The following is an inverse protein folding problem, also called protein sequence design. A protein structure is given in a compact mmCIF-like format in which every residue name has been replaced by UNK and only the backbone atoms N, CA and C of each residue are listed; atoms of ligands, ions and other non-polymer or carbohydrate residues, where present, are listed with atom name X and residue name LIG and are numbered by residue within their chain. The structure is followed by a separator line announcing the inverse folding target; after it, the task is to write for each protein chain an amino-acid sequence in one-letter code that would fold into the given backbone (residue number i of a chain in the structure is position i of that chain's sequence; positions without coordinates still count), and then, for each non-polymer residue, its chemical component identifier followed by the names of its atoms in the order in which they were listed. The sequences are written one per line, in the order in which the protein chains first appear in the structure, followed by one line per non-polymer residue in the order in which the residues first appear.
data_IF_155351816903
#
_entry.id   IF_155351816903
#
_cell.length_a   1.000
_cell.length_b   1.000
_cell.length_c   1.000
_cell.angle_alpha   90.00
_cell.angle_beta   90.00
_cell.angle_gamma   90.00
#
_symmetry.space_group_name_H-M   'P 1'
#
loop_
_entity.id
_entity.type
_entity.pdbx_description
1 polymer ?
#
# COMPACT_ATOMS: atom_id res chain seq x y z
N UNK A 1 -35.20 -44.37 29.16
CA UNK A 1 -34.49 -44.80 30.05
C UNK A 1 -33.39 -44.18 30.46
N UNK A 2 -33.33 -43.44 31.42
CA UNK A 2 -32.76 -43.35 32.36
C UNK A 2 -31.22 -43.53 32.55
N UNK A 3 -30.66 -42.65 33.15
CA UNK A 3 -30.62 -41.66 34.33
C UNK A 3 -30.01 -40.27 34.23
N UNK A 4 -30.80 -39.72 34.90
CA UNK A 4 -30.32 -38.51 35.47
C UNK A 4 -29.64 -38.20 37.05
N UNK A 5 -29.49 -37.12 37.94
CA UNK A 5 -28.59 -37.34 38.76
C UNK A 5 -27.31 -37.06 39.34
N UNK A 6 -26.67 -36.20 39.72
CA UNK A 6 -27.08 -34.90 41.30
C UNK A 6 -26.32 -33.61 41.51
N UNK A 7 -27.14 -32.69 42.00
CA UNK A 7 -26.45 -31.94 42.55
C UNK A 7 -25.11 -31.74 43.41
N UNK A 8 -24.35 -30.63 43.67
CA UNK A 8 -23.51 -30.07 44.82
C UNK A 8 -23.53 -28.76 45.25
N UNK A 9 -24.31 -28.43 46.25
CA UNK A 9 -24.75 -26.74 46.22
C UNK A 9 -24.48 -26.40 47.82
N UNK A 10 -24.55 -25.38 48.38
CA UNK A 10 -24.10 -24.78 49.87
C UNK A 10 -22.84 -23.99 49.93
N UNK A 11 -23.22 -22.54 50.06
CA UNK A 11 -23.43 -21.74 51.07
C UNK A 11 -22.52 -21.33 52.16
N UNK A 12 -22.07 -19.44 52.16
CA UNK A 12 -22.69 -19.02 53.28
C UNK A 12 -21.00 -18.79 54.05
N UNK A 13 -21.32 -17.33 54.77
CA UNK A 13 -21.85 -15.81 55.09
C UNK A 13 -21.11 -15.25 55.75
N UNK A 14 -21.42 -14.15 55.53
CA UNK A 14 -21.22 -12.67 56.44
C UNK A 14 -19.75 -12.37 56.50
N UNK A 15 -19.58 -10.89 56.93
CA UNK A 15 -20.33 -10.31 57.64
C UNK A 15 -20.19 -8.48 57.21
N UNK A 16 -21.39 -7.17 57.21
CA UNK A 16 -21.88 -6.34 57.68
C UNK A 16 -20.78 -5.69 59.04
N UNK A 17 -20.97 -4.06 58.32
CA UNK A 17 -21.33 -3.01 58.94
C UNK A 17 -21.28 -1.57 58.12
N UNK A 18 -22.46 -0.79 58.93
CA UNK A 18 -22.50 0.58 58.45
C UNK A 18 -21.84 1.52 58.71
N UNK A 19 -22.20 2.70 58.77
CA UNK A 19 -21.87 4.01 59.01
C UNK A 19 -22.25 5.23 58.16
N UNK A 20 -22.98 6.24 58.43
CA UNK A 20 -23.32 7.42 57.42
C UNK A 20 -22.38 8.60 57.97
N UNK A 21 -22.15 9.75 57.34
CA UNK A 21 -21.82 11.12 57.80
C UNK A 21 -21.01 12.32 56.63
N UNK A 22 -21.21 13.51 56.66
CA UNK A 22 -20.57 14.09 55.46
C UNK A 22 -19.33 15.04 55.66
N UNK A 23 -18.96 15.10 54.34
CA UNK A 23 -18.43 16.68 54.11
C UNK A 23 -17.79 16.94 52.87
N UNK A 24 -17.94 17.84 52.30
CA UNK A 24 -17.25 18.72 51.48
C UNK A 24 -15.96 18.49 51.14
N UNK A 25 -14.81 18.43 49.93
CA UNK A 25 -14.22 18.60 49.69
C UNK A 25 -14.01 18.59 47.74
N UNK A 26 -13.55 19.48 47.38
CA UNK A 26 -13.27 19.29 45.60
C UNK A 26 -12.26 18.46 45.31
N UNK A 27 -12.55 17.24 44.20
CA UNK A 27 -11.98 17.36 43.33
C UNK A 27 -11.60 17.56 41.75
N UNK A 28 -10.68 17.99 41.65
CA UNK A 28 -10.44 18.64 40.25
C UNK A 28 -10.72 17.17 38.97
N UNK A 29 -11.57 17.32 37.86
CA UNK A 29 -12.29 16.47 37.38
C UNK A 29 -11.19 17.00 36.03
N UNK A 30 -9.70 16.15 36.18
CA UNK A 30 -9.27 16.72 34.78
C UNK A 30 -9.70 16.78 33.38
N UNK A 31 -10.00 18.02 32.86
CA UNK A 31 -10.03 17.90 31.74
C UNK A 31 -9.68 17.30 30.64
N UNK A 32 -8.86 16.69 30.94
CA UNK A 32 -8.10 15.67 30.14
C UNK A 32 -8.19 14.78 29.37
N UNK A 33 -9.71 13.89 29.87
CA UNK A 33 -10.30 12.46 29.27
C UNK A 33 -11.42 12.76 28.65
N UNK A 34 -12.38 14.25 29.02
CA UNK A 34 -13.22 14.29 27.65
C UNK A 34 -12.57 15.09 26.52
N UNK A 35 -12.11 15.65 25.76
CA UNK A 35 -10.86 16.30 24.59
C UNK A 35 -10.56 15.15 23.86
N UNK A 36 -10.15 14.14 24.21
CA UNK A 36 -10.10 13.07 23.45
C UNK A 36 -10.55 12.49 22.60
N UNK A 37 -12.00 12.43 22.82
CA UNK A 37 -12.70 12.11 22.20
C UNK A 37 -13.95 12.89 21.37
N UNK A 38 -13.43 14.48 21.13
CA UNK A 38 -14.62 15.38 20.70
C UNK A 38 -13.70 16.30 20.11
N UNK A 39 -12.72 16.86 19.03
CA UNK A 39 -12.02 17.21 18.68
C UNK A 39 -12.38 19.21 19.23
N UNK A 40 -13.89 19.68 19.06
CA UNK A 40 -14.29 20.74 19.00
C UNK A 40 -14.23 21.40 20.47
N UNK A 41 -13.38 20.40 21.29
CA UNK A 41 -13.25 20.99 22.84
C UNK A 41 -12.31 22.11 22.94
N UNK A 42 -11.18 22.08 21.69
CA UNK A 42 -10.59 23.22 21.60
C UNK A 42 -10.47 24.52 21.40
N UNK A 43 -12.05 24.47 20.58
CA UNK A 43 -12.92 25.87 20.18
C UNK A 43 -13.95 26.04 20.96
N UNK A 44 -13.38 26.60 22.17
CA UNK A 44 -14.36 27.76 22.99
C UNK A 44 -13.38 28.69 23.48
N UNK A 45 -14.42 30.02 22.87
CA UNK A 45 -13.55 31.74 22.79
C UNK A 45 -14.10 31.92 24.39
N UNK A 46 -13.20 31.75 25.03
CA UNK A 46 -13.61 32.54 26.25
C UNK A 46 -12.58 31.97 27.52
N UNK A 47 -11.62 32.29 27.55
CA UNK A 47 -10.54 32.05 29.32
C UNK A 47 -9.25 32.95 28.77
N UNK A 48 -9.51 34.36 28.63
CA UNK A 48 -8.25 35.60 28.38
C UNK A 48 -7.75 35.76 29.69
N UNK A 49 -7.03 34.57 30.22
CA UNK A 49 -6.13 34.73 31.38
C UNK A 49 -4.81 35.90 30.66
N UNK A 50 -5.10 37.34 30.19
CA UNK A 50 -4.30 38.22 30.13
C UNK A 50 -2.78 38.25 30.84
N UNK A 51 -1.76 37.90 30.05
CA UNK A 51 -0.52 38.39 30.90
C UNK A 51 0.33 39.09 30.04
N UNK A 52 0.14 40.29 30.66
CA UNK A 52 1.05 41.28 29.80
C UNK A 52 2.46 41.58 29.62
N UNK A 53 3.16 40.28 29.50
CA UNK A 53 4.64 40.60 29.23
C UNK A 53 5.64 39.53 28.11
N UNK A 54 4.28 38.85 27.38
CA UNK A 54 5.06 37.35 26.67
C UNK A 54 5.27 38.59 25.42
N UNK A 55 6.41 38.45 25.05
CA UNK A 55 6.89 39.31 23.30
C UNK A 55 6.39 38.72 22.18
N UNK A 56 5.77 39.77 21.74
CA UNK A 56 5.51 39.90 19.83
C UNK A 56 5.60 38.64 19.23
N UNK A 57 7.35 38.10 19.42
CA UNK A 57 7.72 36.74 18.75
C UNK A 57 7.55 35.47 19.20
N UNK A 58 6.40 35.09 19.85
CA UNK A 58 5.81 33.78 20.27
C UNK A 58 4.58 33.57 19.63
N UNK A 59 4.31 34.34 18.69
CA UNK A 59 2.93 34.12 17.82
C UNK A 59 3.32 33.73 16.41
N UNK A 60 4.78 33.01 16.16
CA UNK A 60 5.19 32.17 14.92
C UNK A 60 3.40 30.88 15.29
N UNK A 61 2.57 31.14 14.30
CA UNK A 61 1.98 29.92 13.02
C UNK A 61 2.34 28.71 13.31
N UNK A 62 1.49 27.87 14.02
CA UNK A 62 1.59 26.28 14.35
C UNK A 62 0.54 26.27 12.65
N UNK A 63 1.35 26.64 11.20
CA UNK A 63 0.92 25.95 9.76
C UNK A 63 1.77 24.67 9.99
N UNK A 64 0.42 23.90 10.85
CA UNK A 64 1.25 22.12 10.40
C UNK A 64 0.99 22.29 8.90
N UNK A 65 1.81 22.69 8.38
CA UNK A 65 2.27 21.35 6.96
C UNK A 65 2.63 20.25 7.72
N UNK A 66 1.49 19.15 7.33
CA UNK A 66 1.56 17.53 7.42
C UNK A 66 2.98 17.70 6.61
N UNK A 67 4.34 17.29 7.69
CA UNK A 67 5.54 16.99 6.82
C UNK A 67 5.22 15.93 6.00
N UNK A 68 5.81 16.13 4.55
CA UNK A 68 5.44 14.93 3.99
C UNK A 68 6.25 13.82 4.34
N UNK A 69 5.65 12.89 4.62
CA UNK A 69 6.28 11.58 5.07
C UNK A 69 6.90 10.76 3.79
N UNK A 70 8.40 11.10 3.95
CA UNK A 70 8.83 10.30 2.37
C UNK A 70 9.23 8.58 3.37
N UNK A 71 9.09 8.22 2.48
CA UNK A 71 9.41 6.33 2.48
C UNK A 71 11.34 6.06 3.28
N UNK A 72 11.47 5.56 3.86
CA UNK A 72 12.51 5.42 4.85
C UNK A 72 13.30 4.26 3.57
N UNK A 73 14.67 4.10 3.49
CA UNK A 73 14.89 2.78 3.20
C UNK A 73 14.36 1.40 3.86
N UNK A 74 14.10 1.06 4.91
CA UNK A 74 14.02 0.19 5.41
C UNK A 74 12.31 -0.22 4.98
N UNK A 75 11.39 0.96 4.64
CA UNK A 75 9.98 0.84 4.37
C UNK A 75 9.99 0.64 2.94
N UNK A 76 10.93 1.12 2.10
CA UNK A 76 11.02 0.55 0.86
C UNK A 76 11.12 -0.71 0.72
N UNK A 77 12.26 -1.47 1.30
CA UNK A 77 12.73 -2.75 1.07
C UNK A 77 11.57 -3.99 1.47
N UNK A 78 11.21 -3.38 2.96
CA UNK A 78 9.79 -4.17 3.50
C UNK A 78 8.49 -4.13 1.92
N UNK A 79 8.04 -2.73 1.23
CA UNK A 79 7.41 -2.83 0.16
C UNK A 79 8.10 -3.69 -0.88
N UNK A 80 9.16 -3.48 -1.44
CA UNK A 80 9.63 -4.55 -2.17
C UNK A 80 9.58 -5.96 -1.52
N UNK A 81 9.87 -6.16 -0.53
CA UNK A 81 9.72 -7.41 -0.03
C UNK A 81 7.99 -8.10 -0.52
N UNK A 82 7.37 -7.30 -0.06
CA UNK A 82 5.70 -7.43 -0.26
C UNK A 82 5.34 -7.71 -2.17
N UNK A 83 6.40 -7.05 -2.62
CA UNK A 83 5.67 -6.88 -4.34
C UNK A 83 6.36 -8.34 -4.96
N UNK A 84 7.35 -8.49 -4.66
CA UNK A 84 8.27 -10.11 -5.08
C UNK A 84 7.03 -11.25 -4.06
N UNK A 85 6.56 -11.12 -2.98
CA UNK A 85 5.64 -12.30 -2.49
C UNK A 85 4.21 -12.18 -3.35
N UNK A 86 3.76 -11.02 -3.74
CA UNK A 86 2.74 -10.92 -4.42
C UNK A 86 2.82 -11.23 -6.18
N UNK A 87 4.10 -11.05 -6.35
CA UNK A 87 4.49 -11.91 -7.68
C UNK A 87 4.66 -13.17 -7.76
N UNK A 88 4.99 -13.62 -6.70
CA UNK A 88 5.14 -15.55 -6.45
C UNK A 88 3.63 -15.75 -6.08
N UNK A 89 2.77 -15.11 -5.61
CA UNK A 89 1.01 -15.62 -5.27
C UNK A 89 0.78 -15.31 -6.74
N UNK A 90 0.72 -14.55 -7.45
CA UNK A 90 0.19 -14.35 -9.06
C UNK A 90 0.78 -15.65 -10.00
N UNK A 91 1.99 -15.73 -9.94
CA UNK A 91 2.34 -16.91 -10.61
C UNK A 91 2.06 -18.10 -10.05
N UNK A 92 1.79 -18.55 -8.81
CA UNK A 92 1.54 -19.71 -8.22
C UNK A 92 -0.24 -19.83 -9.11
N UNK A 93 -0.86 -19.14 -7.99
CA UNK A 93 -2.35 -18.99 -8.15
C UNK A 93 -2.70 -19.57 -9.60
N UNK A 94 -2.48 -18.58 -10.43
CA UNK A 94 -2.76 -18.50 -11.89
C UNK A 94 -1.73 -19.86 -13.03
N UNK A 95 -0.80 -20.19 -12.13
CA UNK A 95 -0.86 -21.35 -12.86
C UNK A 95 -1.08 -22.69 -12.39
N UNK A 96 -1.41 -22.75 -10.78
CA UNK A 96 -2.42 -23.90 -10.66
C UNK A 96 -3.44 -23.67 -10.95
N UNK A 97 -4.42 -22.40 -11.32
CA UNK A 97 -5.93 -22.84 -12.09
C UNK A 97 -5.78 -23.01 -13.17
N UNK A 98 -4.50 -23.15 -14.21
CA UNK A 98 -5.28 -22.65 -15.37
C UNK A 98 -4.12 -24.57 -15.84
N UNK A 99 -3.20 -25.03 -15.23
CA UNK A 99 -2.82 -25.92 -15.68
C UNK A 99 -3.01 -27.23 -14.23
N UNK A 100 -3.44 -26.92 -13.14
CA UNK A 100 -3.14 -28.23 -11.57
C UNK A 100 -1.69 -27.64 -10.97
N UNK A 101 -2.53 -28.15 -9.59
CA UNK A 101 -0.86 -27.67 -8.67
C UNK A 101 0.38 -28.43 -9.16
N UNK A 102 1.29 -27.40 -8.95
CA UNK A 102 2.79 -27.36 -8.99
C UNK A 102 3.20 -27.51 -10.70
N UNK A 103 2.47 -27.56 -11.49
CA UNK A 103 2.38 -27.47 -13.30
C UNK A 103 2.71 -25.97 -13.26
N UNK A 104 3.80 -26.01 -14.39
CA UNK A 104 4.15 -24.54 -14.69
C UNK A 104 4.15 -24.33 -16.61
N UNK A 105 3.78 -23.82 -17.26
CA UNK A 105 3.82 -24.07 -19.10
C UNK A 105 5.12 -24.22 -19.33
N UNK A 106 5.29 -25.14 -20.39
CA UNK A 106 6.65 -25.02 -21.27
C UNK A 106 6.91 -23.85 -21.83
N UNK A 107 7.81 -23.86 -22.74
CA UNK A 107 8.14 -23.22 -24.06
C UNK A 107 6.91 -23.29 -25.08
N UNK A 108 6.51 -24.64 -25.83
CA UNK A 108 5.39 -24.94 -26.52
C UNK A 108 4.56 -23.94 -25.97
N UNK A 109 3.88 -24.36 -25.19
CA UNK A 109 2.57 -23.78 -24.48
C UNK A 109 2.69 -22.29 -24.13
N UNK A 110 3.61 -21.48 -23.92
CA UNK A 110 3.74 -20.09 -24.04
C UNK A 110 4.06 -19.44 -24.94
N UNK A 111 4.40 -20.03 -26.03
CA UNK A 111 4.10 -19.50 -27.37
C UNK A 111 3.03 -20.05 -28.31
N UNK A 112 2.22 -20.89 -27.56
CA UNK A 112 0.73 -21.32 -28.70
C UNK A 112 -0.09 -20.11 -28.64
N UNK A 113 -0.20 -20.03 -29.92
CA UNK A 113 -0.97 -18.66 -30.42
C UNK A 113 -2.70 -19.14 -29.96
N UNK A 114 -3.21 -18.23 -28.99
CA UNK A 114 -4.53 -18.05 -28.48
C UNK A 114 -5.57 -17.48 -29.51
N UNK A 115 -5.32 -16.68 -30.32
CA UNK A 115 -6.10 -16.13 -30.98
C UNK A 115 -5.62 -14.69 -31.55
N UNK A 116 -6.17 -13.85 -32.28
CA UNK A 116 -5.87 -12.60 -33.24
C UNK A 116 -6.38 -11.50 -32.35
N UNK A 117 -5.25 -10.32 -32.52
CA UNK A 117 -6.02 -9.00 -31.75
C UNK A 117 -7.10 -8.56 -32.91
N UNK A 118 -7.33 -6.80 -32.70
CA UNK A 118 -8.20 -5.97 -33.60
C UNK A 118 -7.19 -6.13 -34.83
N UNK A 119 -6.26 -5.49 -34.35
CA UNK A 119 -5.05 -5.64 -35.86
C UNK A 119 -4.06 -6.95 -36.60
N UNK A 120 -5.05 -7.82 -36.17
CA UNK A 120 -4.38 -9.08 -36.57
C UNK A 120 -3.41 -9.90 -36.32
N UNK A 121 -2.78 -9.36 -35.21
CA UNK A 121 -1.44 -9.41 -34.40
C UNK A 121 -1.48 -10.65 -33.59
N UNK A 122 -1.05 -11.89 -33.72
CA UNK A 122 -1.06 -13.21 -32.82
C UNK A 122 -1.06 -12.63 -31.42
N UNK A 123 -2.01 -13.02 -30.58
CA UNK A 123 -2.14 -13.31 -29.23
C UNK A 123 -1.72 -14.38 -28.73
N UNK A 124 -1.04 -14.43 -27.50
CA UNK A 124 0.29 -16.17 -27.28
C UNK A 124 -0.18 -16.19 -25.99
N UNK A 125 -0.28 -17.52 -25.66
CA UNK A 125 -0.46 -17.46 -24.21
C UNK A 125 0.61 -16.95 -23.43
N UNK A 126 1.45 -16.79 -23.49
CA UNK A 126 1.93 -16.18 -22.29
C UNK A 126 1.69 -14.61 -22.60
N UNK A 127 0.67 -14.11 -23.47
CA UNK A 127 0.52 -12.73 -23.05
C UNK A 127 -0.86 -12.69 -21.96
N UNK A 128 -1.84 -13.74 -22.25
CA UNK A 128 -3.06 -13.90 -21.41
C UNK A 128 -2.73 -14.36 -20.40
N UNK A 129 -1.77 -15.19 -19.88
CA UNK A 129 -1.16 -15.19 -18.43
C UNK A 129 -0.44 -14.19 -18.02
N UNK A 130 0.31 -13.20 -18.56
CA UNK A 130 0.51 -12.06 -17.95
C UNK A 130 -0.13 -11.55 -17.58
N UNK A 131 -1.36 -11.52 -18.40
CA UNK A 131 -2.36 -10.29 -17.92
C UNK A 131 -3.29 -10.47 -16.76
N UNK A 132 -3.56 -12.43 -16.90
CA UNK A 132 -3.93 -12.91 -15.61
C UNK A 132 -3.29 -12.73 -13.93
N UNK A 133 -1.88 -12.88 -14.43
CA UNK A 133 -0.77 -12.71 -13.23
C UNK A 133 -1.35 -11.27 -12.82
N UNK A 134 -0.59 -10.30 -13.68
CA UNK A 134 -0.96 -9.18 -12.61
C UNK A 134 -2.09 -8.59 -12.42
N UNK A 135 -3.50 -9.20 -12.59
CA UNK A 135 -4.67 -8.86 -12.06
C UNK A 135 -4.48 -9.37 -10.70
N UNK A 136 -4.14 -10.65 -10.38
CA UNK A 136 -3.97 -11.38 -9.13
C UNK A 136 -2.95 -10.18 -8.23
N UNK A 137 -1.88 -10.20 -8.85
CA UNK A 137 -0.71 -8.95 -8.00
C UNK A 137 -1.33 -8.05 -7.68
N UNK A 138 -1.95 -7.60 -8.88
CA UNK A 138 -2.61 -6.12 -8.18
C UNK A 138 -3.70 -6.44 -6.87
N UNK A 139 -4.38 -7.40 -7.04
CA UNK A 139 -5.51 -7.76 -5.82
C UNK A 139 -4.23 -8.15 -4.24
N UNK A 140 -3.22 -8.86 -4.55
CA UNK A 140 -2.53 -8.70 -3.57
C UNK A 140 -2.11 -7.69 -2.90
N UNK A 141 -1.29 -6.83 -3.80
CA UNK A 141 -0.68 -4.95 -3.41
C UNK A 141 -1.90 -4.47 -2.63
N UNK A 142 -3.44 -4.42 -3.40
CA UNK A 142 -4.35 -3.90 -2.49
C UNK A 142 -4.15 -4.61 -0.93
N UNK A 143 -4.17 -5.65 -0.55
CA UNK A 143 -4.34 -6.34 0.50
C UNK A 143 -3.46 -6.70 1.28
N UNK A 144 -2.05 -6.58 0.52
CA UNK A 144 -1.16 -6.78 1.70
C UNK A 144 0.21 -5.80 2.00
N UNK A 145 -0.07 -4.49 0.53
CA UNK A 145 0.91 -3.71 0.39
C UNK A 145 0.25 -2.12 1.17
N UNK A 146 -1.02 -1.89 0.20
CA UNK A 146 -1.83 -0.76 0.93
C UNK A 146 -2.62 -0.99 2.39
N UNK A 147 -2.82 -2.22 3.15
CA UNK A 147 -3.22 -2.19 4.67
C UNK A 147 -2.00 -1.55 5.43
N UNK A 148 -0.99 -1.25 4.98
CA UNK A 148 0.44 -0.58 5.62
C UNK A 148 1.10 0.49 5.26
N UNK A 149 0.95 1.02 3.82
CA UNK A 149 1.41 2.31 3.23
C UNK A 149 0.15 2.29 2.13
N UNK A 150 -0.80 2.87 2.69
CA UNK A 150 -2.01 3.48 1.95
C UNK A 150 -1.78 4.65 1.24
N UNK A 151 -1.26 5.31 1.83
CA UNK A 151 -0.79 6.91 0.80
C UNK A 151 0.36 7.40 0.23
N UNK A 152 1.16 5.81 0.11
CA UNK A 152 2.59 5.83 -0.32
C UNK A 152 3.15 5.13 -1.64
N UNK A 153 1.82 4.92 -1.91
CA UNK A 153 1.68 3.55 -2.89
C UNK A 153 0.49 3.70 -3.93
N UNK A 154 0.68 4.37 -5.37
CA UNK A 154 -0.19 3.71 -6.27
C UNK A 154 0.20 2.60 -7.17
N UNK A 155 -1.52 2.08 -7.59
CA UNK A 155 -1.43 1.27 -8.42
C UNK A 155 -1.45 1.48 -9.83
N UNK A 156 -0.88 1.13 -10.73
CA UNK A 156 -1.07 1.60 -11.88
C UNK A 156 -1.73 3.39 -11.74
N UNK A 157 -0.82 3.64 -11.80
CA UNK A 157 -0.73 5.56 -12.09
C UNK A 157 -0.30 6.31 -12.95
N UNK A 158 -0.82 6.99 -13.87
CA UNK A 158 -0.41 7.40 -15.26
C UNK A 158 -0.21 8.40 -15.25
N UNK A 159 1.26 8.89 -16.07
CA UNK A 159 2.24 10.00 -16.38
C UNK A 159 1.89 10.62 -17.56
N UNK A 160 1.67 11.58 -18.19
CA UNK A 160 1.95 12.25 -18.74
C UNK A 160 2.83 13.92 -18.77
N UNK A 161 3.61 13.99 -19.92
CA UNK A 161 3.87 15.46 -19.83
C UNK A 161 2.75 16.92 -19.97
N UNK A 162 3.59 17.57 -19.03
CA UNK A 162 2.58 18.81 -18.24
C UNK A 162 3.17 19.75 -19.04
N UNK A 163 2.50 20.67 -19.93
CA UNK A 163 2.55 21.66 -21.07
C UNK A 163 3.53 22.87 -20.03
N UNK A 164 2.63 22.89 -18.67
CA UNK A 164 3.01 24.01 -17.96
C UNK A 164 4.63 24.22 -17.07
N UNK A 165 4.88 22.64 -16.73
CA UNK A 165 5.96 22.71 -15.89
C UNK A 165 7.18 22.34 -16.68
N UNK A 166 6.66 21.45 -17.93
CA UNK A 166 7.37 20.25 -18.69
C UNK A 166 8.53 19.21 -18.17
N UNK A 167 7.40 19.11 -17.01
CA UNK A 167 8.09 17.54 -16.22
C UNK A 167 6.76 16.63 -16.56
N UNK A 168 7.00 15.75 -16.37
CA UNK A 168 5.56 14.46 -15.97
C UNK A 168 4.85 14.15 -14.56
N UNK A 169 3.49 14.30 -15.17
CA UNK A 169 2.06 14.76 -13.55
C UNK A 169 1.32 13.83 -13.96
N UNK A 170 0.38 13.25 -13.08
CA UNK A 170 -0.39 12.43 -13.22
C UNK A 170 -1.45 12.87 -14.16
N UNK A 171 -1.48 12.13 -15.02
CA UNK A 171 -3.00 12.26 -16.11
C UNK A 171 -4.13 11.43 -16.85
N UNK A 172 -4.84 11.70 -17.27
CA UNK A 172 -5.57 10.88 -17.49
C UNK A 172 -5.67 10.43 -19.35
N UNK A 173 -4.86 11.10 -19.75
CA UNK A 173 -4.28 11.20 -21.31
C UNK A 173 -3.53 9.70 -21.85
N UNK A 174 -4.51 9.15 -22.43
CA UNK A 174 -3.31 7.76 -22.81
C UNK A 174 -2.24 7.72 -23.71
N UNK A 175 -2.33 8.89 -24.61
CA UNK A 175 -1.56 8.76 -25.92
C UNK A 175 -0.10 9.70 -25.13
N UNK A 176 0.80 9.18 -25.62
CA UNK A 176 2.25 9.59 -25.23
C UNK A 176 2.37 9.53 -23.56
N UNK A 177 1.39 9.22 -22.56
CA UNK A 177 1.60 8.46 -21.24
C UNK A 177 2.38 7.48 -21.20
N UNK A 178 3.06 7.72 -19.73
CA UNK A 178 3.69 6.26 -19.25
C UNK A 178 2.61 5.74 -17.86
N UNK A 179 2.59 4.59 -18.15
CA UNK A 179 1.37 4.08 -17.24
C UNK A 179 2.93 2.93 -16.70
N UNK A 180 3.78 2.58 -15.31
CA UNK A 180 3.87 1.69 -14.99
C UNK A 180 2.98 1.46 -13.43
N UNK A 181 3.31 -0.25 -13.31
CA UNK A 181 2.60 -0.53 -12.42
C UNK A 181 2.24 -0.03 -10.92
N UNK A 182 3.45 0.23 -10.31
CA UNK A 182 3.34 0.64 -8.77
C UNK A 182 4.58 2.03 -9.03
N UNK A 183 3.92 2.87 -7.82
CA UNK A 183 4.99 3.60 -8.07
C UNK A 183 4.77 4.08 -6.30
N UNK A 184 6.20 4.35 -5.84
CA UNK A 184 6.29 5.08 -4.57
C UNK A 184 6.20 6.74 -4.53
N UNK A 185 5.85 7.04 -3.60
CA UNK A 185 5.64 8.42 -3.63
C UNK A 185 5.46 8.94 -2.06
N UNK A 186 5.74 10.20 -2.15
CA UNK A 186 5.31 10.78 -0.90
C UNK A 186 4.01 10.46 -0.85
N UNK A 187 3.82 10.71 1.13
CA UNK A 187 2.74 10.31 1.48
C UNK A 187 1.24 10.92 0.89
N UNK A 188 0.61 10.47 0.32
CA UNK A 188 -0.58 11.88 -0.41
C UNK A 188 -0.36 12.72 -1.67
N UNK A 189 0.88 12.46 -2.53
CA UNK A 189 1.81 13.41 -3.48
C UNK A 189 1.99 12.39 -4.46
N UNK A 190 1.25 11.78 -5.46
CA UNK A 190 1.54 10.63 -6.04
C UNK A 190 2.52 11.18 -7.09
N UNK A 191 2.88 12.70 -7.52
CA UNK A 191 3.72 13.52 -8.27
C UNK A 191 5.16 13.60 -7.83
N UNK A 192 5.32 13.36 -6.43
CA UNK A 192 7.03 13.07 -5.93
C UNK A 192 7.10 11.47 -5.75
N UNK A 193 7.30 11.28 -6.75
CA UNK A 193 7.67 9.88 -7.08
C UNK A 193 9.09 9.83 -6.21
N UNK A 194 9.23 8.36 -5.85
CA UNK A 194 10.61 8.00 -5.26
C UNK A 194 11.01 6.37 -5.73
N UNK A 195 10.13 5.49 -6.30
CA UNK A 195 10.78 4.54 -6.61
C UNK A 195 9.37 3.95 -7.45
N UNK A 196 9.85 3.14 -8.74
CA UNK A 196 8.81 2.78 -9.59
C UNK A 196 9.68 1.26 -9.66
N UNK A 197 8.19 0.46 -10.09
CA UNK A 197 8.05 -0.59 -10.75
C UNK A 197 7.03 -1.73 -11.86
N UNK A 198 8.05 -2.16 -12.11
CA UNK A 198 6.59 -2.69 -12.94
C UNK A 198 6.88 -4.43 -12.65
N UNK A 199 5.52 -5.51 -12.73
CA UNK A 199 5.19 -6.75 -12.32
C UNK A 199 5.60 -7.40 -13.71
N UNK A 200 6.50 -8.41 -14.11
CA UNK A 200 7.73 -9.13 -15.18
C UNK A 200 7.16 -10.66 -14.59
N UNK A 201 5.95 -11.37 -15.46
CA UNK A 201 5.76 -12.77 -15.47
C UNK A 201 6.35 -13.23 -16.80
N UNK A 202 7.76 -13.88 -16.77
CA UNK A 202 8.33 -14.24 -17.90
C UNK A 202 7.86 -16.00 -17.79
N UNK A 203 7.54 -16.68 -18.95
CA UNK A 203 6.92 -17.76 -19.74
C UNK A 203 7.88 -18.55 -20.15
N UNK A 204 8.62 -18.42 -20.80
CA UNK A 204 9.84 -18.94 -21.66
C UNK A 204 10.91 -19.08 -20.54
N UNK A 205 11.66 -20.33 -20.46
CA UNK A 205 13.07 -20.25 -20.36
C UNK A 205 14.02 -19.21 -20.40
N UNK A 206 14.04 -18.73 -21.82
CA UNK A 206 14.83 -17.70 -21.39
C UNK A 206 14.21 -16.26 -21.29
N UNK A 207 13.21 -16.32 -21.16
CA UNK A 207 12.76 -14.53 -20.21
C UNK A 207 12.83 -14.89 -18.90
N UNK A 208 13.11 -16.21 -18.25
CA UNK A 208 12.98 -16.61 -16.89
C UNK A 208 14.77 -16.32 -16.18
N UNK A 209 15.21 -16.45 -17.37
CA UNK A 209 16.61 -16.00 -17.18
C UNK A 209 16.99 -14.68 -17.19
N UNK A 210 16.46 -14.22 -18.41
CA UNK A 210 16.65 -13.28 -19.36
C UNK A 210 15.78 -11.54 -19.06
N UNK A 211 15.02 -11.23 -17.78
CA UNK A 211 13.68 -10.98 -18.04
C UNK A 211 13.83 -9.36 -18.28
N UNK A 212 14.96 -8.96 -17.98
CA UNK A 212 15.29 -7.71 -18.24
C UNK A 212 15.51 -7.18 -19.80
N UNK A 213 15.70 -8.20 -20.89
CA UNK A 213 15.87 -8.04 -22.64
C UNK A 213 14.62 -6.97 -23.01
N UNK A 214 13.99 -7.55 -22.75
CA UNK A 214 12.31 -7.19 -22.91
C UNK A 214 12.03 -5.53 -22.75
N UNK A 215 12.39 -5.32 -21.28
CA UNK A 215 11.74 -4.24 -20.71
C UNK A 215 12.80 -2.76 -20.75
N UNK A 216 14.28 -2.77 -21.13
CA UNK A 216 15.12 -2.00 -21.24
C UNK A 216 14.96 -1.00 -21.85
N UNK A 217 13.90 -0.25 -22.73
CA UNK A 217 13.41 0.79 -23.23
C UNK A 217 12.30 1.66 -22.11
N UNK A 218 11.49 0.21 -21.75
CA UNK A 218 10.13 1.15 -21.01
C UNK A 218 11.10 1.51 -19.41
N UNK A 219 11.76 1.09 -18.92
CA UNK A 219 12.66 0.95 -17.76
C UNK A 219 13.62 2.28 -18.08
N UNK A 220 14.31 2.51 -19.13
CA UNK A 220 14.51 3.98 -19.63
C UNK A 220 14.07 5.42 -19.85
N UNK A 221 12.93 4.94 -20.01
CA UNK A 221 11.72 5.66 -20.68
C UNK A 221 11.18 5.91 -19.11
N UNK A 222 10.89 5.47 -18.11
CA UNK A 222 10.71 5.94 -16.68
C UNK A 222 11.58 6.51 -15.86
N UNK A 223 12.49 6.67 -16.28
CA UNK A 223 13.94 7.95 -15.84
C UNK A 223 13.60 9.02 -15.30
N UNK A 224 12.49 9.31 -16.51
CA UNK A 224 11.91 10.84 -16.57
C UNK A 224 10.72 10.93 -16.17
N UNK A 225 10.40 9.80 -15.06
CA UNK A 225 9.06 10.77 -13.95
C UNK A 225 10.02 10.92 -12.83
N UNK A 226 11.32 10.67 -12.60
CA UNK A 226 12.38 11.46 -11.84
C UNK A 226 12.13 9.85 -10.46
N UNK A 227 12.45 10.44 -9.12
CA UNK A 227 12.84 9.55 -8.01
C UNK A 227 14.06 9.13 -7.80
N UNK A 228 14.30 7.98 -6.19
CA UNK A 228 15.21 8.23 -5.95
C UNK A 228 15.84 6.88 -6.08
N UNK A 229 15.03 5.80 -6.77
CA UNK A 229 15.12 4.34 -7.08
C UNK A 229 15.40 4.61 -8.37
N UNK A 230 16.41 3.43 -9.57
CA UNK A 230 16.17 3.30 -10.45
C UNK A 230 14.96 2.55 -10.88
N UNK A 231 14.16 2.29 -11.77
CA UNK A 231 12.78 2.09 -11.93
C UNK A 231 13.39 0.11 -11.98
N UNK A 232 12.41 -1.07 -11.59
CA UNK A 232 12.88 -1.71 -11.41
C UNK A 232 11.95 -2.87 -11.92
N UNK A 233 12.03 -3.68 -12.65
CA UNK A 233 10.83 -5.10 -12.59
C UNK A 233 10.86 -5.90 -11.54
N UNK A 234 9.37 -6.32 -10.96
CA UNK A 234 9.71 -7.32 -10.34
C UNK A 234 9.10 -8.41 -10.63
N UNK A 235 10.04 -10.04 -10.53
CA UNK A 235 9.58 -10.81 -11.48
C UNK A 235 9.27 -12.04 -9.99
N UNK A 236 8.74 -13.38 -10.12
CA UNK A 236 8.29 -14.18 -8.77
C UNK A 236 9.70 -15.21 -8.71
N UNK A 237 10.30 -15.43 -9.84
CA UNK A 237 11.78 -16.04 -9.91
C UNK A 237 13.11 -15.19 -8.67
N UNK A 238 13.57 -13.97 -10.40
CA UNK A 238 14.52 -13.16 -9.52
C UNK A 238 14.06 -12.06 -8.56
N UNK A 239 13.02 -11.93 -7.85
CA UNK A 239 12.33 -10.68 -7.38
C UNK A 239 12.59 -9.36 -8.22
N UNK A 240 13.61 -8.78 -7.04
CA UNK A 240 13.03 -6.86 -7.87
C UNK A 240 14.59 -7.10 -8.83
N UNK A 241 14.68 -6.72 -9.39
CA UNK A 241 15.93 -6.53 -10.88
C UNK A 241 15.56 -4.82 -11.15
N UNK A 242 16.90 -4.51 -11.07
CA UNK A 242 17.26 -3.29 -12.00
C UNK A 242 18.64 -3.05 -12.91
N UNK A 243 18.19 -2.05 -13.68
CA UNK A 243 19.28 -1.77 -14.67
C UNK A 243 20.46 -1.25 -13.81
#
# INVERSE_FOLDING_TARGET
MIEMRLLGAVMALLSLSCASGPARYAQTDSATNGCFRNPTCYTQPGDEAFLPWVDKAARATATAGAALKVLEAADVARIEHLLVECAKEANRVVNEREYGEGKYPDDKECKRVIGRNKKGEPLTRQMELGTLKHAVAFACVRREVLKHFPDQVSIEPRFGPDPTSGKYALTNQWEGSMKPDIVLHASGQPNQVQCIYDFKFPCTLWSKEHPLDAVHEQLRGYTRLGGNCKPAIVTPLLGVSRE
#
